data_IF_251094276467
#
_entry.id   IF_251094276467
#
_cell.length_a   1.000
_cell.length_b   1.000
_cell.length_c   1.000
_cell.angle_alpha   90.00
_cell.angle_beta   90.00
_cell.angle_gamma   90.00
#
_symmetry.space_group_name_H-M   'P 1'
#
loop_
_entity.id
_entity.type
_entity.pdbx_description
1 polymer ?
#
# COMPACT_ATOMS: atom_id res chain seq x y z
N UNK A 1 -2.19 9.06 14.49
CA UNK A 1 -1.70 7.62 14.25
C UNK A 1 -0.29 7.72 13.30
N UNK A 2 0.10 6.88 13.52
CA UNK A 2 1.69 6.84 12.59
C UNK A 2 1.94 5.27 12.39
N UNK A 3 3.29 4.75 11.66
CA UNK A 3 3.55 3.80 11.62
C UNK A 3 3.70 3.28 12.82
N UNK A 4 3.41 2.05 13.42
CA UNK A 4 4.10 1.61 14.29
C UNK A 4 5.31 0.43 14.26
N UNK A 5 5.88 0.20 15.38
CA UNK A 5 7.11 -0.98 15.06
C UNK A 5 6.33 -2.53 14.50
N UNK A 6 7.01 -2.94 13.85
CA UNK A 6 6.90 -4.32 13.68
C UNK A 6 6.13 -5.07 14.73
N UNK A 7 5.60 -6.12 14.49
CA UNK A 7 4.60 -6.88 15.88
C UNK A 7 3.81 -6.08 17.04
N UNK A 8 4.04 -4.51 16.48
CA UNK A 8 3.17 -4.08 17.71
C UNK A 8 1.72 -3.77 17.37
N UNK A 9 0.96 -3.89 18.03
CA UNK A 9 -0.50 -3.10 18.06
C UNK A 9 -1.16 -4.80 18.95
N UNK A 10 -2.68 -4.89 19.11
CA UNK A 10 -3.18 -5.99 19.51
C UNK A 10 -3.64 -7.01 18.58
N UNK A 11 -3.36 -8.89 18.79
CA UNK A 11 -3.59 -9.62 17.91
C UNK A 11 -4.99 -9.85 17.78
N UNK A 12 -5.53 -9.83 16.86
CA UNK A 12 -7.08 -10.10 16.61
C UNK A 12 -7.64 -11.21 16.65
N UNK A 13 -8.39 -12.09 17.11
CA UNK A 13 -9.05 -13.16 16.89
C UNK A 13 -9.70 -13.07 15.71
N UNK A 14 -9.56 -14.22 14.45
CA UNK A 14 -10.50 -14.45 13.27
C UNK A 14 -12.46 -14.40 12.90
N UNK A 15 -12.64 -14.08 14.51
CA UNK A 15 -14.09 -13.81 14.34
C UNK A 15 -14.02 -12.47 14.37
N UNK A 16 -12.83 -11.79 14.86
CA UNK A 16 -13.34 -9.90 14.94
C UNK A 16 -12.85 -9.85 13.69
N UNK A 17 -11.44 -10.23 12.91
CA UNK A 17 -10.96 -9.93 11.77
C UNK A 17 -12.28 -10.03 10.59
N UNK A 18 -12.87 -11.14 10.55
CA UNK A 18 -14.06 -11.02 10.02
C UNK A 18 -15.11 -10.46 10.31
N UNK A 19 -15.58 -9.70 11.09
CA UNK A 19 -16.37 -8.90 11.80
C UNK A 19 -15.83 -7.35 11.32
N UNK A 20 -14.93 -6.99 11.58
CA UNK A 20 -14.01 -5.91 11.41
C UNK A 20 -14.13 -5.53 9.78
N UNK A 21 -13.29 -6.16 9.42
CA UNK A 21 -12.63 -6.07 7.87
C UNK A 21 -13.54 -6.70 6.98
N UNK A 22 -14.74 -7.71 6.88
CA UNK A 22 -15.37 -8.17 6.26
C UNK A 22 -14.79 -9.00 5.25
N UNK A 23 -15.14 -8.97 3.42
CA UNK A 23 -14.84 -9.50 2.28
C UNK A 23 -14.07 -8.72 1.99
N UNK A 24 -13.38 -7.30 2.22
CA UNK A 24 -12.46 -6.66 1.49
C UNK A 24 -11.38 -7.03 1.50
N UNK A 25 -10.85 -8.08 2.32
CA UNK A 25 -9.71 -8.85 2.50
C UNK A 25 -9.66 -10.11 2.62
N UNK A 26 -10.86 -10.91 2.29
CA UNK A 26 -11.46 -12.58 1.69
C UNK A 26 -10.83 -13.16 0.43
N UNK A 27 -10.66 -11.99 -0.75
CA UNK A 27 -10.53 -12.29 -1.89
C UNK A 27 -9.37 -12.78 -1.98
N UNK A 28 -8.51 -12.60 -1.17
CA UNK A 28 -7.07 -13.44 -1.45
C UNK A 28 -7.11 -14.78 -0.54
N UNK A 29 -7.62 -15.98 -1.37
CA UNK A 29 -7.30 -17.26 -0.79
C UNK A 29 -6.46 -17.98 -0.86
N UNK A 30 -5.24 -17.26 -1.15
CA UNK A 30 -3.84 -17.85 -1.40
C UNK A 30 -3.28 -17.97 -0.10
N UNK A 31 -3.62 -17.27 1.01
CA UNK A 31 -2.37 -16.75 1.95
C UNK A 31 -3.20 -18.40 3.27
N UNK A 32 -2.47 -19.19 3.66
CA UNK A 32 -2.44 -20.12 4.46
C UNK A 32 -2.84 -19.52 5.74
N UNK A 33 -1.60 -18.87 6.35
CA UNK A 33 -2.20 -18.14 8.06
C UNK A 33 -1.81 -16.77 7.60
N UNK A 34 -2.53 -16.14 8.41
CA UNK A 34 -2.67 -14.72 8.74
C UNK A 34 -2.94 -13.92 9.62
N UNK A 35 -2.28 -13.44 10.49
CA UNK A 35 -2.00 -12.60 11.62
C UNK A 35 -2.19 -11.16 11.25
N UNK A 36 -3.40 -10.50 12.05
CA UNK A 36 -3.97 -9.71 11.84
C UNK A 36 -3.87 -9.06 13.04
N UNK A 37 -3.25 -7.42 12.95
CA UNK A 37 -3.45 -6.65 14.65
C UNK A 37 -3.67 -5.20 14.22
N UNK A 38 -4.45 -4.71 15.13
CA UNK A 38 -4.95 -3.18 15.33
C UNK A 38 -3.58 -2.37 16.04
N UNK A 39 -3.48 -1.78 15.06
CA UNK A 39 -1.91 -0.69 15.38
C UNK A 39 -2.34 0.17 15.71
N UNK A 40 -3.40 0.65 15.66
CA UNK A 40 -3.84 2.27 15.92
C UNK A 40 -5.57 2.45 15.42
N UNK A 41 -5.74 3.51 16.53
CA UNK A 41 -7.55 3.81 16.52
C UNK A 41 -7.28 5.50 16.54
N UNK A 42 -8.03 6.54 15.66
CA UNK A 42 -8.18 7.80 15.48
C UNK A 42 -9.91 7.84 15.30
N UNK A 43 -10.25 8.94 15.86
CA UNK A 43 -11.83 9.33 15.64
C UNK A 43 -11.75 10.67 15.04
N UNK A 44 -11.77 10.65 13.70
CA UNK A 44 -11.55 11.67 12.94
C UNK A 44 -12.99 12.79 13.17
N UNK A 45 -14.18 12.17 13.37
CA UNK A 45 -15.05 12.72 13.25
C UNK A 45 -15.96 11.96 14.48
N UNK A 46 -17.09 12.53 14.75
CA UNK A 46 -17.87 12.02 16.23
C UNK A 46 -18.02 10.66 16.02
N UNK A 47 -18.59 10.89 14.38
CA UNK A 47 -19.50 9.49 13.88
C UNK A 47 -18.52 8.25 12.93
N UNK A 48 -17.17 9.04 12.99
CA UNK A 48 -16.29 8.54 12.15
C UNK A 48 -14.96 7.63 13.18
N UNK A 49 -14.91 6.28 12.67
CA UNK A 49 -13.65 5.44 13.63
C UNK A 49 -12.39 5.59 12.50
N UNK A 50 -11.57 5.56 12.70
CA UNK A 50 -10.46 5.71 11.54
C UNK A 50 -9.57 4.15 12.10
N UNK A 51 -9.40 3.09 11.95
CA UNK A 51 -8.23 2.24 12.17
C UNK A 51 -7.06 1.42 11.05
N UNK A 52 -6.16 1.74 12.05
CA UNK A 52 -5.01 0.98 10.98
C UNK A 52 -4.52 -0.39 11.41
N UNK A 53 -4.85 -1.35 10.40
CA UNK A 53 -4.42 -2.91 10.70
C UNK A 53 -3.19 -3.00 9.68
N UNK A 54 -2.68 -3.92 10.51
CA UNK A 54 -1.32 -4.82 10.40
C UNK A 54 -1.47 -5.99 10.33
N UNK A 55 -1.24 -6.37 8.42
CA UNK A 55 -1.76 -7.95 7.93
C UNK A 55 -0.57 -8.57 7.33
N UNK A 56 -0.50 -9.54 8.40
CA UNK A 56 1.07 -10.20 8.47
C UNK A 56 0.73 -12.16 7.43
N UNK A 57 1.28 -11.86 6.16
CA UNK A 57 0.47 -13.02 5.64
C UNK A 57 1.77 -14.32 5.30
N UNK A 58 1.68 -15.43 5.35
CA UNK A 58 2.96 -16.04 5.17
C UNK A 58 2.07 -17.56 4.04
N UNK A 59 2.50 -16.92 2.88
CA UNK A 59 2.48 -17.85 1.71
C UNK A 59 3.92 -19.21 1.89
N UNK A 60 3.24 -20.18 0.69
CA UNK A 60 4.65 -21.17 1.04
C UNK A 60 5.86 -20.67 0.48
N UNK A 61 6.02 -19.82 -0.30
CA UNK A 61 7.19 -18.64 -1.13
C UNK A 61 7.17 -17.69 -0.92
N UNK A 62 6.22 -16.93 -0.21
CA UNK A 62 6.50 -15.48 0.37
C UNK A 62 5.76 -15.17 2.01
N UNK A 63 6.38 -13.84 2.47
CA UNK A 63 5.84 -13.30 3.28
C UNK A 63 5.14 -11.72 2.98
N UNK A 64 4.28 -11.32 3.59
CA UNK A 64 4.05 -9.84 3.28
C UNK A 64 3.61 -9.21 5.27
N UNK A 65 4.19 -8.09 4.79
CA UNK A 65 3.83 -7.12 5.74
C UNK A 65 2.71 -6.21 5.21
N UNK A 66 1.89 -6.30 5.46
CA UNK A 66 0.59 -4.96 4.68
C UNK A 66 0.42 -4.35 5.63
N UNK A 67 -0.12 -3.20 5.41
CA UNK A 67 -0.87 -2.14 6.29
C UNK A 67 -1.78 -1.61 5.52
N UNK A 68 -3.00 -1.27 6.19
CA UNK A 68 -4.42 -0.73 5.72
C UNK A 68 -4.71 0.42 6.85
N UNK A 69 -5.45 1.41 6.03
CA UNK A 69 -6.47 2.37 6.94
C UNK A 69 -7.83 1.92 6.50
N UNK A 70 -8.89 1.42 7.41
CA UNK A 70 -9.89 1.06 7.38
C UNK A 70 -10.74 2.46 7.98
N UNK A 71 -11.67 2.70 7.42
CA UNK A 71 -12.67 3.86 7.75
C UNK A 71 -14.01 2.91 8.34
N UNK A 72 -14.94 3.77 9.33
CA UNK A 72 -15.56 2.72 9.90
C UNK A 72 -17.34 4.22 9.92
N UNK A 73 -18.35 3.90 9.43
CA UNK A 73 -19.23 4.96 9.53
C UNK A 73 -20.13 4.66 10.96
N UNK A 74 -20.77 5.79 11.64
CA UNK A 74 -21.88 5.58 12.57
C UNK A 74 -22.65 4.14 12.78
N UNK A 75 -22.92 3.49 11.70
CA UNK A 75 -23.75 2.49 11.82
C UNK A 75 -22.33 1.44 12.16
N UNK A 76 -21.23 1.73 12.38
CA UNK A 76 -20.38 0.15 12.43
C UNK A 76 -19.40 -0.24 11.14
N UNK A 77 -20.48 0.25 9.73
CA UNK A 77 -20.13 -0.47 8.65
C UNK A 77 -18.61 0.20 8.38
N UNK A 78 -18.22 -0.54 7.56
CA UNK A 78 -16.75 -0.15 6.65
C UNK A 78 -17.66 0.61 5.81
N UNK A 79 -16.89 2.51 5.75
CA UNK A 79 -16.95 3.39 4.60
C UNK A 79 -16.02 3.28 3.85
N UNK A 80 -14.98 3.22 3.96
CA UNK A 80 -13.95 3.26 3.32
C UNK A 80 -12.62 2.07 3.65
N UNK A 81 -11.44 2.03 2.52
CA UNK A 81 -10.26 1.59 3.05
C UNK A 81 -9.33 1.77 1.80
N UNK A 82 -7.94 2.34 2.49
CA UNK A 82 -6.96 2.55 1.75
C UNK A 82 -5.30 1.66 2.02
N UNK A 83 -5.12 1.29 0.93
CA UNK A 83 -3.58 0.55 1.36
C UNK A 83 -2.67 1.78 1.80
N UNK A 84 -2.02 1.50 2.71
CA UNK A 84 -0.95 2.17 3.37
C UNK A 84 0.75 1.77 2.67
N UNK A 85 0.63 0.49 2.26
CA UNK A 85 1.75 -0.37 1.65
C UNK A 85 2.67 -1.27 2.82
N UNK A 86 3.87 -1.85 2.25
CA UNK A 86 4.55 -2.51 2.90
C UNK A 86 5.17 -1.91 4.00
N UNK A 87 5.22 -2.60 5.45
CA UNK A 87 6.00 -2.18 6.80
C UNK A 87 7.69 -2.70 6.37
N UNK A 88 7.55 -3.78 6.25
CA UNK A 88 9.12 -4.93 5.76
C UNK A 88 9.45 -4.63 3.91
N UNK A 89 11.00 -4.88 4.10
CA UNK A 89 11.50 -5.40 3.09
C UNK A 89 11.20 -7.14 3.03
N UNK A 90 10.44 -7.16 1.72
CA UNK A 90 9.82 -8.43 1.42
C UNK A 90 10.46 -8.28 0.24
N UNK A 91 11.81 -9.62 -0.36
CA UNK A 91 12.27 -9.64 -1.14
C UNK A 91 10.83 -10.07 -2.17
N UNK A 92 10.34 -9.15 -3.05
CA UNK A 92 9.45 -9.67 -3.63
C UNK A 92 9.79 -10.75 -4.94
N UNK A 93 10.11 -11.82 -4.81
CA UNK A 93 10.25 -12.50 -5.32
C UNK A 93 9.56 -12.53 -6.80
N UNK A 94 10.48 -12.34 -8.03
CA UNK A 94 10.53 -12.77 -9.45
C UNK A 94 9.03 -12.73 -9.82
N UNK A 95 8.61 -11.41 -10.36
CA UNK A 95 7.20 -11.58 -11.23
C UNK A 95 8.13 -11.83 -12.41
N UNK A 96 8.38 -12.87 -12.81
CA UNK A 96 8.56 -13.40 -14.20
C UNK A 96 7.09 -12.52 -15.31
N UNK A 97 7.69 -11.30 -15.92
CA UNK A 97 6.79 -10.69 -16.81
C UNK A 97 6.87 -11.67 -18.28
N UNK A 98 6.29 -12.70 -18.45
CA UNK A 98 6.52 -13.29 -19.38
C UNK A 98 6.55 -12.86 -20.69
N UNK A 99 6.24 -11.38 -20.89
CA UNK A 99 6.38 -10.64 -22.11
C UNK A 99 7.20 -9.88 -22.57
N UNK A 100 8.01 -9.40 -21.15
CA UNK A 100 9.29 -8.38 -21.55
C UNK A 100 10.44 -9.59 -21.79
N UNK A 101 10.74 -9.80 -23.28
CA UNK A 101 12.37 -10.76 -23.90
C UNK A 101 13.26 -9.91 -23.12
N UNK A 102 13.09 -9.09 -22.60
CA UNK A 102 14.68 -7.98 -22.46
C UNK A 102 15.18 -7.58 -21.21
N UNK A 103 14.13 -8.19 -20.01
CA UNK A 103 14.79 -7.83 -18.58
C UNK A 103 14.14 -9.58 -17.92
N UNK A 104 15.47 -9.15 -16.80
CA UNK A 104 15.43 -10.49 -15.93
C UNK A 104 15.35 -9.54 -14.52
N UNK A 105 14.16 -9.65 -13.76
CA UNK A 105 13.80 -8.55 -12.49
C UNK A 105 15.15 -9.26 -11.79
N UNK A 106 15.51 -9.02 -11.02
CA UNK A 106 16.66 -9.32 -9.84
C UNK A 106 15.63 -9.25 -8.38
N UNK A 107 15.23 -8.19 -7.92
CA UNK A 107 14.48 -7.55 -6.69
C UNK A 107 13.44 -6.58 -6.84
N UNK A 108 12.50 -6.58 -6.28
CA UNK A 108 11.63 -5.34 -6.23
C UNK A 108 11.53 -5.04 -4.90
N UNK A 109 11.94 -3.67 -4.31
CA UNK A 109 11.58 -3.64 -2.94
C UNK A 109 10.68 -2.66 -2.85
N UNK A 110 9.88 -2.27 -1.79
CA UNK A 110 8.55 -1.17 -1.92
C UNK A 110 8.67 -1.29 -0.08
N UNK A 111 8.92 0.20 0.35
CA UNK A 111 8.70 0.78 1.14
C UNK A 111 7.78 1.66 1.85
N UNK A 112 7.13 1.34 2.89
CA UNK A 112 5.86 2.97 3.11
C UNK A 112 6.57 3.07 4.28
N UNK A 113 6.05 4.79 4.45
CA UNK A 113 5.88 5.64 5.48
C UNK A 113 4.76 6.11 5.76
N UNK A 114 4.04 6.19 6.92
CA UNK A 114 2.87 7.05 7.10
C UNK A 114 2.34 7.50 8.31
N UNK A 115 1.79 8.89 8.31
CA UNK A 115 1.49 9.22 9.59
C UNK A 115 0.50 10.23 9.30
N UNK A 116 -0.90 9.59 10.12
CA UNK A 116 -2.05 10.40 10.22
C UNK A 116 -2.35 11.82 11.15
N UNK A 117 -2.42 12.76 10.87
CA UNK A 117 -2.98 13.96 11.84
C UNK A 117 -4.28 13.99 12.14
N UNK A 118 -4.84 13.99 12.99
CA UNK A 118 -6.11 14.01 13.59
C UNK A 118 -6.68 15.33 13.92
N UNK A 119 -5.78 16.19 14.61
CA UNK A 119 -5.83 17.87 14.70
C UNK A 119 -5.95 18.73 13.06
N UNK A 120 -5.29 17.93 11.82
CA UNK A 120 -5.00 18.26 10.47
C UNK A 120 -6.37 17.63 9.73
N UNK A 121 -6.50 16.68 10.28
CA UNK A 121 -7.08 15.55 9.24
C UNK A 121 -6.56 15.11 8.09
N UNK A 122 -4.99 15.16 8.49
CA UNK A 122 -4.31 14.80 7.39
C UNK A 122 -3.65 13.45 7.40
N UNK A 123 -3.55 12.65 6.45
CA UNK A 123 -3.05 11.84 6.44
C UNK A 123 -2.01 11.73 5.47
N UNK A 124 -0.83 11.70 5.38
CA UNK A 124 0.34 11.76 4.48
C UNK A 124 1.48 10.21 4.56
N UNK A 125 1.03 9.56 2.94
CA UNK A 125 1.86 8.52 3.18
C UNK A 125 2.79 8.87 1.76
N UNK A 126 4.00 8.22 2.19
CA UNK A 126 5.73 8.08 1.44
C UNK A 126 5.82 6.74 0.77
N UNK A 127 5.87 6.72 0.12
CA UNK A 127 6.06 5.10 -0.81
C UNK A 127 7.47 5.10 -1.49
N UNK A 128 8.20 4.35 -1.07
CA UNK A 128 10.13 4.36 -1.29
C UNK A 128 9.36 3.04 -2.39
N UNK A 129 10.19 2.76 -3.85
CA UNK A 129 10.32 1.65 -4.72
C UNK A 129 11.98 1.81 -5.34
N UNK A 130 11.90 0.42 -4.86
CA UNK A 130 13.52 0.36 -6.07
C UNK A 130 13.35 -1.09 -6.54
N UNK A 131 13.59 -1.09 -8.17
CA UNK A 131 13.47 -2.24 -8.78
C UNK A 131 14.91 -2.04 -9.58
N UNK A 132 15.36 -3.70 -9.34
CA UNK A 132 16.41 -3.94 -9.97
C UNK A 132 16.45 -5.26 -10.98
N UNK A 133 17.09 -4.77 -12.10
CA UNK A 133 17.25 -5.85 -13.61
C UNK A 133 18.51 -5.68 -13.83
N UNK A 134 18.67 -6.98 -14.49
CA UNK A 134 19.79 -7.29 -15.76
C UNK A 134 19.06 -6.44 -17.14
N UNK A 135 19.93 -5.94 -18.02
CA UNK A 135 19.99 -5.19 -19.49
C UNK A 135 20.32 -6.27 -20.19
N UNK A 136 19.48 -6.23 -21.51
CA UNK A 136 20.28 -7.25 -22.41
C UNK A 136 22.02 -7.71 -22.57
N UNK A 137 22.68 -6.95 -22.02
CA UNK A 137 24.07 -7.40 -21.99
C UNK A 137 24.41 -7.49 -20.51
N UNK A 138 23.21 -7.76 -19.80
CA UNK A 138 23.81 -8.25 -18.11
C UNK A 138 24.22 -7.69 -17.24
N UNK A 139 23.92 -6.29 -17.51
CA UNK A 139 24.72 -4.95 -16.46
C UNK A 139 23.51 -4.91 -16.18
N UNK A 140 23.72 -4.86 -14.83
CA UNK A 140 22.92 -4.00 -13.64
C UNK A 140 21.92 -2.65 -13.96
N UNK A 141 21.32 -3.09 -14.33
CA UNK A 141 19.94 -1.63 -13.82
C UNK A 141 19.31 -1.43 -12.78
N UNK A 142 19.02 0.29 -12.29
CA UNK A 142 17.92 0.17 -10.70
C UNK A 142 17.63 1.83 -11.00
N UNK A 143 16.19 1.36 -11.07
CA UNK A 143 15.43 2.64 -11.23
C UNK A 143 14.88 2.73 -9.50
N UNK A 144 14.79 3.49 -8.97
CA UNK A 144 14.05 3.76 -7.56
C UNK A 144 13.25 5.07 -7.83
N UNK A 145 11.76 4.73 -7.13
CA UNK A 145 10.89 6.24 -6.83
C UNK A 145 10.55 6.20 -5.91
N UNK A 146 9.99 7.78 -5.76
CA UNK A 146 10.10 8.37 -3.99
C UNK A 146 8.50 8.85 -4.79
N UNK A 147 7.22 8.78 -3.21
CA UNK A 147 6.01 9.27 -4.56
C UNK A 147 5.45 9.17 -2.64
N UNK A 148 4.87 10.89 -3.09
CA UNK A 148 3.81 10.79 -1.53
C UNK A 148 2.29 11.57 -1.99
N UNK A 149 2.02 10.71 -1.35
CA UNK A 149 0.62 11.16 -1.45
C UNK A 149 -0.15 11.46 0.06
N UNK A 150 -1.09 12.26 -0.16
CA UNK A 150 -2.18 13.18 0.57
C UNK A 150 -3.42 12.66 0.27
N UNK A 151 -4.11 12.23 1.81
CA UNK A 151 -5.52 12.28 2.12
C UNK A 151 -6.20 12.88 3.03
N UNK A 152 -7.60 13.36 2.89
CA UNK A 152 -8.41 13.39 4.04
C UNK A 152 -9.84 12.65 4.19
N UNK A 153 -9.80 12.24 5.31
CA UNK A 153 -10.90 11.41 5.60
C UNK A 153 -12.43 12.60 6.26
N UNK A 154 -13.70 12.43 5.68
CA UNK A 154 -14.65 13.73 5.10
C UNK A 154 -15.43 12.82 6.65
N UNK A 155 -16.47 13.40 6.68
CA UNK A 155 -17.55 13.35 7.68
C UNK A 155 -18.27 11.67 7.44
N UNK A 156 -18.41 11.24 6.51
CA UNK A 156 -19.12 10.17 6.12
C UNK A 156 -18.31 8.73 6.20
N UNK A 157 -17.04 8.93 6.32
CA UNK A 157 -15.50 8.26 6.42
C UNK A 157 -14.73 7.94 5.22
N UNK A 158 -15.10 8.80 4.07
CA UNK A 158 -14.73 7.99 2.95
C UNK A 158 -13.11 9.01 2.90
N UNK A 159 -12.16 7.86 2.37
CA UNK A 159 -10.82 8.77 2.30
C UNK A 159 -10.91 9.50 1.08
N UNK A 160 -10.58 10.23 0.61
CA UNK A 160 -10.20 11.76 0.20
C UNK A 160 -9.09 11.72 -1.07
N UNK A 161 -8.22 11.46 -1.59
CA UNK A 161 -7.02 11.92 -2.34
C UNK A 161 -7.08 13.34 -2.39
N UNK A 162 -6.18 13.87 -1.95
CA UNK A 162 -6.32 15.98 -1.74
C UNK A 162 -5.24 15.66 -3.16
N UNK A 163 -3.84 15.28 -3.29
CA UNK A 163 -3.22 15.33 -4.69
C UNK A 163 -2.81 14.30 -4.92
N UNK A 164 -2.38 14.07 -6.20
CA UNK A 164 -1.81 13.17 -6.79
C UNK A 164 -0.22 13.65 -6.61
N UNK A 165 0.24 12.93 -5.76
CA UNK A 165 1.74 13.47 -5.69
C UNK A 165 2.58 13.50 -7.12
N UNK A 166 3.62 13.99 -7.08
CA UNK A 166 4.82 14.01 -8.15
C UNK A 166 5.88 12.65 -7.78
N UNK A 167 5.95 11.98 -8.58
CA UNK A 167 6.84 10.65 -8.37
C UNK A 167 7.80 11.35 -8.79
N UNK A 168 9.18 11.46 -7.92
CA UNK A 168 10.59 12.15 -8.46
C UNK A 168 11.52 10.47 -8.49
N UNK A 169 11.73 10.59 -9.27
CA UNK A 169 12.88 9.38 -10.26
C UNK A 169 13.92 9.72 -8.83
N UNK A 170 14.57 8.97 -8.21
CA UNK A 170 15.34 9.08 -7.46
C UNK A 170 16.89 9.16 -8.29
N UNK A 171 17.17 7.89 -9.49
CA UNK A 171 18.30 7.40 -10.26
C UNK A 171 17.70 6.39 -11.11
N UNK A 172 18.24 6.80 -12.20
CA UNK A 172 17.72 5.90 -13.73
C UNK A 172 19.10 6.01 -14.50
N UNK A 173 18.88 5.40 -15.60
CA UNK A 173 19.57 4.73 -16.20
C UNK A 173 18.81 4.02 -17.87
N UNK A 174 17.87 5.25 -18.05
CA UNK A 174 17.46 5.37 -19.63
C UNK A 174 17.64 6.04 -20.54
N UNK A 175 17.28 6.05 -21.62
CA UNK A 175 16.85 6.84 -23.28
C UNK A 175 16.09 7.69 -22.73
N UNK A 176 15.97 9.11 -23.16
CA UNK A 176 15.28 9.86 -23.22
C UNK A 176 13.71 9.44 -23.08
N UNK A 177 13.27 8.61 -24.14
CA UNK A 177 12.13 8.00 -24.88
C UNK A 177 11.43 7.02 -23.95
N UNK A 178 12.43 5.71 -23.71
CA UNK A 178 11.91 4.93 -23.02
C UNK A 178 11.07 5.11 -22.03
N UNK A 179 11.85 6.13 -20.67
CA UNK A 179 11.68 6.39 -19.75
C UNK A 179 10.44 7.14 -19.38
N UNK A 180 9.69 8.08 -20.60
CA UNK A 180 8.56 8.82 -20.32
C UNK A 180 7.08 7.57 -19.93
N UNK A 181 7.55 6.72 -21.40
CA UNK A 181 7.06 6.14 -21.13
C UNK A 181 6.50 4.59 -19.73
N UNK A 182 7.49 4.65 -19.57
CA UNK A 182 7.85 4.07 -18.04
C UNK A 182 7.52 4.50 -16.78
N UNK A 183 7.99 6.04 -17.00
CA UNK A 183 7.05 6.41 -16.02
C UNK A 183 5.84 6.77 -15.44
N UNK A 184 4.83 6.91 -17.08
CA UNK A 184 3.39 6.79 -17.00
C UNK A 184 3.15 5.93 -15.99
N UNK A 185 3.93 4.58 -17.11
CA UNK A 185 2.97 3.13 -16.53
C UNK A 185 3.31 2.92 -14.77
N UNK A 186 4.59 3.49 -14.16
CA UNK A 186 4.49 3.56 -12.81
C UNK A 186 3.87 4.17 -12.14
N UNK A 187 3.42 5.98 -12.90
CA UNK A 187 2.15 6.70 -11.95
C UNK A 187 0.96 6.12 -12.15
N UNK A 188 0.61 5.27 -13.82
CA UNK A 188 -0.40 4.76 -13.37
C UNK A 188 -0.76 3.36 -12.26
N UNK A 189 0.53 2.71 -11.76
CA UNK A 189 0.53 1.61 -10.87
C UNK A 189 0.05 1.75 -9.86
N UNK A 190 1.00 2.93 -9.28
CA UNK A 190 0.79 3.88 -8.14
C UNK A 190 -0.54 4.44 -8.11
N UNK A 191 -1.25 5.08 -8.94
CA UNK A 191 -1.99 5.77 -8.61
C UNK A 191 -3.35 4.61 -9.15
N UNK A 192 -3.13 3.48 -8.69
CA UNK A 192 -4.56 2.13 -8.51
C UNK A 192 -3.89 1.91 -7.31
N UNK A 193 -2.75 1.66 -7.08
CA UNK A 193 -2.07 0.55 -5.83
C UNK A 193 -2.67 1.47 -4.27
N UNK A 194 -2.18 2.70 -4.68
CA UNK A 194 -2.65 3.24 -3.20
C UNK A 194 -3.65 4.62 -3.55
N UNK A 195 -5.30 3.96 -4.30
CA UNK A 195 -6.63 4.82 -4.31
C UNK A 195 -7.78 4.25 -3.29
N UNK A 196 -7.68 5.01 -2.28
CA UNK A 196 -9.14 5.18 -1.50
C UNK A 196 -9.97 3.47 -2.59
N UNK A 197 -10.09 2.36 -1.47
CA UNK A 197 -11.38 1.22 -2.07
C UNK A 197 -12.91 2.05 -2.46
N UNK A 198 -13.27 3.06 -2.18
CA UNK A 198 -14.41 4.01 -2.58
C UNK A 198 -13.95 4.49 -4.24
N UNK A 199 -12.93 4.81 -4.53
CA UNK A 199 -12.16 5.30 -5.87
C UNK A 199 -12.00 3.83 -6.50
N UNK A 200 -11.83 2.65 -6.64
CA UNK A 200 -11.86 1.30 -7.10
C UNK A 200 -13.24 0.85 -7.38
N UNK A 201 -14.28 0.58 -6.49
CA UNK A 201 -15.26 -0.46 -6.65
C UNK A 201 -16.75 -0.19 -6.48
N UNK A 202 -16.76 2.03 -6.12
CA UNK A 202 -17.85 2.56 -5.88
C UNK A 202 -18.13 2.80 -7.02
N UNK A 203 -17.95 2.86 -8.20
CA UNK A 203 -18.52 3.75 -9.57
C UNK A 203 -19.88 2.96 -10.16
#
# INVERSE_FOLDING_TARGET
>A
LQQAPQDSGVLLKETLVKELLGDIFYHRKEVQNREVRLVGVSKPYTQVLACAFNIKSIGFEWKTNETFLVTYGHDGKIADALYLGINEIVPTFIKFSFNSKRHIPTEDIQRSKWVYNEQSNLLKLEVFEENSWLDEDKNPCLDNYYHTFFYRIDEQGRIVRLRKGKIVPYKYNYTDHAYDSHLKAVHKRFALQFAPYSERYMK
#
